data_IF_196121510899
#
_entry.id   IF_196121510899
#
_cell.length_a   1.000
_cell.length_b   1.000
_cell.length_c   1.000
_cell.angle_alpha   90.00
_cell.angle_beta   90.00
_cell.angle_gamma   90.00
#
_symmetry.space_group_name_H-M   'P 1'
#
loop_
_entity.id
_entity.type
_entity.pdbx_description
1 polymer ?
#
# COMPACT_ATOMS: atom_id res chain seq x y z
N UNK A 1 -23.36 -1.95 -0.64
CA UNK A 1 -22.78 -3.09 -2.41
C UNK A 1 -21.84 -2.19 -3.08
N UNK A 2 -21.02 -2.85 -3.37
CA UNK A 2 -19.79 -2.60 -4.52
C UNK A 2 -20.37 -2.22 -5.90
N UNK A 3 -20.11 -1.26 -6.38
CA UNK A 3 -20.40 -1.01 -8.00
C UNK A 3 -19.46 -1.82 -8.83
N UNK A 4 -19.50 -1.58 -10.00
CA UNK A 4 -18.93 -2.53 -11.09
C UNK A 4 -17.66 -1.54 -11.04
N UNK A 5 -17.48 0.06 -11.14
CA UNK A 5 -16.56 1.02 -11.20
C UNK A 5 -15.69 1.28 -10.28
N UNK A 6 -16.21 0.48 -8.80
CA UNK A 6 -15.55 0.54 -8.01
C UNK A 6 -14.41 -0.83 -7.82
N UNK A 7 -14.99 -1.93 -8.07
CA UNK A 7 -14.03 -3.06 -8.17
C UNK A 7 -13.49 -2.88 -9.64
N UNK A 8 -13.75 -2.16 -10.53
CA UNK A 8 -12.73 -1.77 -11.69
C UNK A 8 -11.56 -1.27 -11.27
N UNK A 9 -12.02 -0.08 -10.27
CA UNK A 9 -10.86 0.87 -9.79
C UNK A 9 -10.06 -0.03 -8.48
N UNK A 10 -10.72 -0.48 -7.69
CA UNK A 10 -9.54 -1.35 -7.54
C UNK A 10 -8.42 -2.08 -7.64
N UNK A 11 -9.31 -3.31 -8.72
CA UNK A 11 -8.48 -4.07 -9.33
C UNK A 11 -7.33 -2.79 -10.35
N UNK A 12 -7.58 -2.05 -11.07
CA UNK A 12 -6.48 -1.12 -11.63
C UNK A 12 -5.91 -0.19 -10.50
N UNK A 13 -6.00 -0.03 -8.98
CA UNK A 13 -5.22 0.14 -8.02
C UNK A 13 -4.07 -0.85 -8.07
N UNK A 14 -4.73 -2.06 -7.63
CA UNK A 14 -3.76 -3.31 -7.60
C UNK A 14 -2.73 -3.55 -8.62
N UNK A 15 -3.13 -3.24 -10.01
CA UNK A 15 -2.50 -3.42 -11.01
C UNK A 15 -1.02 -2.40 -11.22
N UNK A 16 -1.72 -1.14 -10.53
CA UNK A 16 -0.29 -0.01 -10.56
C UNK A 16 0.73 -0.47 -9.41
N UNK A 17 0.03 -0.16 -8.27
CA UNK A 17 0.79 -0.50 -6.72
C UNK A 17 1.67 -2.02 -7.00
N UNK A 18 0.92 -3.32 -7.13
CA UNK A 18 1.83 -4.39 -7.27
C UNK A 18 3.07 -4.82 -8.86
N UNK A 19 2.73 -3.51 -9.84
CA UNK A 19 3.77 -3.66 -10.70
C UNK A 19 2.59 -4.80 -11.75
N UNK A 20 1.52 -5.49 -11.78
CA UNK A 20 0.85 -6.07 -12.71
C UNK A 20 1.27 -7.31 -12.36
N UNK A 21 1.81 -8.56 -10.55
CA UNK A 21 1.70 -9.21 -10.01
C UNK A 21 0.55 -10.11 -10.06
N UNK A 22 0.74 -11.27 -10.84
CA UNK A 22 0.26 -12.17 -11.75
C UNK A 22 -0.74 -12.48 -10.07
N UNK A 23 -0.11 -12.98 -9.23
CA UNK A 23 -0.08 -14.08 -7.88
C UNK A 23 -0.71 -12.76 -7.21
N UNK A 24 -0.88 -11.77 -6.79
CA UNK A 24 -1.48 -11.22 -6.13
C UNK A 24 -3.36 -10.92 -6.56
N UNK A 25 -2.88 -10.37 -8.09
CA UNK A 25 -4.02 -10.50 -8.75
C UNK A 25 -4.88 -11.74 -8.53
N UNK A 26 -4.45 -12.81 -8.58
CA UNK A 26 -5.26 -13.84 -8.23
C UNK A 26 -6.17 -14.38 -7.11
N UNK A 27 -5.17 -13.95 -5.91
CA UNK A 27 -6.04 -13.26 -4.70
C UNK A 27 -6.86 -12.73 -4.36
N UNK A 28 -6.21 -11.62 -5.21
CA UNK A 28 -7.84 -10.71 -5.39
C UNK A 28 -9.41 -11.04 -5.83
N UNK A 29 -8.76 -11.85 -6.89
CA UNK A 29 -10.06 -12.12 -7.57
C UNK A 29 -10.33 -13.32 -7.03
N UNK A 30 -10.31 -14.22 -6.13
CA UNK A 30 -10.28 -15.28 -5.01
C UNK A 30 -11.25 -14.93 -4.56
N UNK A 31 -10.82 -13.36 -3.29
CA UNK A 31 -11.56 -12.66 -2.59
C UNK A 31 -12.72 -12.67 -2.94
N UNK A 32 -12.61 -11.97 -4.40
CA UNK A 32 -13.99 -11.23 -5.23
C UNK A 32 -15.23 -12.40 -5.32
N UNK A 33 -14.64 -13.11 -5.93
CA UNK A 33 -15.62 -14.49 -6.46
C UNK A 33 -15.95 -15.55 -5.31
N UNK A 34 -14.79 -15.73 -4.15
CA UNK A 34 -15.01 -16.58 -3.14
C UNK A 34 -16.94 -16.64 -2.79
N UNK A 35 -17.40 -18.03 -2.10
CA UNK A 35 -18.72 -18.95 -2.48
C UNK A 35 -18.40 -19.12 -1.13
N UNK A 36 -17.04 -19.19 -0.58
CA UNK A 36 -17.19 -19.65 1.31
C UNK A 36 -16.31 -18.04 1.39
N UNK A 37 -17.13 -17.31 2.62
CA UNK A 37 -15.81 -16.15 3.19
C UNK A 37 -14.74 -16.17 4.27
N UNK A 38 -15.03 -17.98 4.31
CA UNK A 38 -14.41 -18.41 5.19
C UNK A 38 -12.65 -18.98 4.58
N UNK A 39 -13.07 -18.98 3.11
CA UNK A 39 -11.88 -19.65 2.60
C UNK A 39 -10.41 -18.39 2.25
N UNK A 40 -11.13 -17.05 2.46
CA UNK A 40 -10.29 -15.94 2.40
C UNK A 40 -9.61 -15.98 3.57
N UNK A 41 -10.20 -15.97 5.19
CA UNK A 41 -9.83 -16.02 6.32
C UNK A 41 -8.68 -16.91 6.59
N UNK A 42 -8.68 -18.21 5.85
CA UNK A 42 -8.27 -19.35 6.31
C UNK A 42 -6.84 -18.65 5.63
N UNK A 43 -7.16 -18.22 4.12
CA UNK A 43 -5.87 -17.52 3.46
C UNK A 43 -4.77 -16.62 4.68
N UNK A 44 -5.89 -15.72 4.66
CA UNK A 44 -4.94 -14.77 5.42
C UNK A 44 -4.48 -15.02 6.70
N UNK A 45 -5.23 -15.91 7.72
CA UNK A 45 -5.12 -16.86 8.83
C UNK A 45 -3.20 -17.91 8.44
N UNK A 46 -3.07 -18.04 7.49
CA UNK A 46 -1.87 -18.96 6.79
C UNK A 46 -0.78 -18.33 6.68
N UNK A 47 -0.69 -16.73 6.71
CA UNK A 47 0.44 -15.63 6.07
C UNK A 47 0.25 -14.75 7.29
N UNK A 48 -0.63 -14.50 7.78
CA UNK A 48 -0.52 -13.43 8.84
C UNK A 48 -0.26 -14.02 10.52
N UNK A 49 1.03 -13.45 11.40
CA UNK A 49 0.75 -13.92 12.44
C UNK A 49 -0.41 -13.84 13.47
N UNK A 50 -0.38 -14.45 14.74
CA UNK A 50 -1.76 -14.31 14.86
C UNK A 50 -2.36 -13.18 15.54
N UNK A 51 -1.62 -12.58 16.07
CA UNK A 51 -1.38 -10.87 16.33
C UNK A 51 -2.43 -10.16 15.23
N UNK A 52 -1.29 -10.02 13.77
CA UNK A 52 -2.17 -9.53 12.65
C UNK A 52 -2.85 -9.59 12.10
N UNK A 53 -3.57 -11.40 12.08
CA UNK A 53 -5.05 -11.59 11.83
C UNK A 53 -5.50 -10.94 12.62
N UNK A 54 -5.68 -11.10 13.90
CA UNK A 54 -6.71 -10.36 15.09
C UNK A 54 -7.32 -9.20 14.38
N UNK A 55 -5.47 -8.07 14.80
CA UNK A 55 -6.03 -6.65 13.91
C UNK A 55 -6.72 -6.82 12.07
N UNK A 56 -6.36 -7.63 11.88
CA UNK A 56 -7.31 -7.60 10.21
C UNK A 56 -8.76 -7.70 10.69
N UNK A 57 -9.27 -8.90 11.14
CA UNK A 57 -10.56 -9.13 11.94
C UNK A 57 -10.96 -7.54 12.78
N UNK A 58 -10.67 -6.93 13.31
CA UNK A 58 -11.23 -6.17 13.98
C UNK A 58 -11.23 -4.87 12.65
N UNK A 59 -10.94 -4.73 12.00
CA UNK A 59 -10.95 -4.05 10.89
C UNK A 59 -12.30 -3.76 9.56
N UNK A 60 -12.24 -5.36 9.80
CA UNK A 60 -13.94 -5.97 9.04
C UNK A 60 -14.67 -5.11 9.16
N UNK A 61 -15.61 -4.47 8.07
CA UNK A 61 -17.21 -3.66 8.42
C UNK A 61 -17.89 -4.62 7.67
N UNK A 62 -19.49 -4.10 7.69
CA UNK A 62 -20.69 -4.50 7.03
C UNK A 62 -19.87 -4.09 5.09
N UNK A 63 -18.88 -2.91 5.02
CA UNK A 63 -18.86 -2.41 4.01
C UNK A 63 -18.10 -3.79 2.85
N UNK A 64 -18.53 -4.06 1.97
CA UNK A 64 -18.15 -4.84 0.67
C UNK A 64 -16.72 -3.67 0.32
N UNK A 65 -16.72 -2.51 -0.07
CA UNK A 65 -15.92 -2.09 -0.61
C UNK A 65 -14.40 -1.74 0.33
N UNK A 66 -14.89 -1.43 1.99
CA UNK A 66 -13.70 -1.08 2.60
C UNK A 66 -13.25 -2.51 3.08
N UNK A 67 -13.95 -3.58 2.97
CA UNK A 67 -13.34 -4.79 3.28
C UNK A 67 -12.17 -5.23 1.73
N UNK A 68 -13.14 -5.07 0.87
CA UNK A 68 -12.36 -5.80 -0.36
C UNK A 68 -10.86 -4.18 -0.38
N UNK A 69 -11.10 -3.03 0.23
CA UNK A 69 -9.74 -2.43 0.12
C UNK A 69 -8.89 -2.92 1.13
N UNK A 70 -9.33 -3.35 2.17
CA UNK A 70 -7.97 -4.04 3.42
C UNK A 70 -8.12 -5.35 2.95
N UNK A 71 -8.40 -6.05 2.22
CA UNK A 71 -7.78 -7.54 1.57
C UNK A 71 -6.77 -6.69 0.89
N UNK A 72 -6.96 -5.82 -0.41
CA UNK A 72 -5.92 -5.73 -0.78
C UNK A 72 -4.62 -4.65 -0.24
N UNK A 73 -4.68 -3.78 0.40
CA UNK A 73 -3.91 -2.90 1.35
C UNK A 73 -3.14 -4.42 2.11
N UNK A 74 -3.94 -5.25 2.68
CA UNK A 74 -3.13 -6.92 3.43
C UNK A 74 -1.77 -7.32 2.64
N UNK A 75 -2.90 -7.59 1.16
CA UNK A 75 -1.76 -8.46 0.18
C UNK A 75 -0.65 -7.22 -0.29
N UNK A 76 -0.89 -6.59 -0.83
CA UNK A 76 0.04 -5.73 -0.60
C UNK A 76 1.37 -5.70 -0.04
N UNK A 77 0.74 -5.52 1.24
CA UNK A 77 2.18 -4.75 2.48
C UNK A 77 2.72 -6.48 2.57
N UNK A 78 2.38 -7.66 2.35
CA UNK A 78 2.65 -9.03 2.93
C UNK A 78 3.68 -9.58 1.57
N UNK A 79 3.70 -8.40 0.29
CA UNK A 79 4.21 -8.83 0.07
C UNK A 79 5.24 -7.83 -1.03
N UNK A 80 5.35 -6.86 0.11
CA UNK A 80 6.50 -5.44 -0.32
C UNK A 80 6.33 -4.36 -1.15
N UNK A 81 4.80 -4.46 -1.54
CA UNK A 81 4.60 -3.83 -2.54
C UNK A 81 4.16 -1.92 -1.58
N UNK A 82 3.89 -2.49 -0.20
CA UNK A 82 3.18 -0.95 0.72
C UNK A 82 4.06 -1.49 1.75
N UNK A 83 4.49 -0.69 2.46
CA UNK A 83 4.55 -1.07 4.13
C UNK A 83 3.91 0.01 5.45
N UNK A 84 3.40 -0.42 5.98
CA UNK A 84 2.56 0.39 6.97
C UNK A 84 3.81 1.16 7.69
N UNK A 85 3.53 2.62 7.94
CA UNK A 85 4.08 3.32 8.39
C UNK A 85 3.43 4.62 9.56
N UNK A 86 3.91 4.72 10.78
CA UNK A 86 3.46 5.77 11.77
C UNK A 86 3.53 6.84 11.57
N UNK A 87 2.92 7.77 11.98
CA UNK A 87 3.26 9.50 12.06
C UNK A 87 4.50 9.56 12.61
N UNK A 88 4.40 9.09 13.92
CA UNK A 88 5.66 9.09 15.25
C UNK A 88 6.41 7.78 14.58
N UNK A 89 6.99 7.52 13.36
CA UNK A 89 7.88 6.33 12.75
C UNK A 89 9.39 7.11 13.12
N UNK A 90 10.39 6.21 13.51
CA UNK A 90 11.22 7.01 13.22
C UNK A 90 12.38 6.56 12.05
N UNK A 91 12.92 7.61 11.70
CA UNK A 91 14.12 7.94 10.50
C UNK A 91 14.71 5.87 9.85
N UNK A 92 15.11 5.65 11.27
CA UNK A 92 15.68 4.50 10.97
C UNK A 92 14.88 3.34 10.59
N UNK A 93 13.73 2.78 11.25
CA UNK A 93 12.74 2.18 10.55
C UNK A 93 11.72 3.08 9.00
N UNK A 94 11.59 4.05 8.77
CA UNK A 94 10.92 4.38 7.94
C UNK A 94 11.98 4.07 6.81
N UNK A 95 12.99 4.12 6.57
CA UNK A 95 14.34 3.76 6.35
C UNK A 95 14.37 2.47 5.50
N UNK A 96 14.44 1.78 6.84
CA UNK A 96 14.28 -0.16 6.94
C UNK A 96 13.09 -0.65 5.96
N UNK A 97 11.88 -0.17 6.27
CA UNK A 97 10.50 -0.06 5.03
C UNK A 97 10.61 0.23 3.91
N UNK A 98 11.24 1.36 3.73
CA UNK A 98 11.20 2.09 2.33
C UNK A 98 11.84 1.18 1.81
N UNK A 99 13.52 0.51 1.70
CA UNK A 99 14.81 -0.08 1.32
C UNK A 99 13.81 -1.76 1.16
N UNK A 100 12.80 -2.03 2.13
CA UNK A 100 11.93 -3.33 1.59
C UNK A 100 11.13 -3.27 0.11
N UNK A 101 10.84 -1.89 -0.23
CA UNK A 101 9.62 -2.00 -1.12
C UNK A 101 10.31 -2.33 -2.55
N UNK A 102 9.63 -3.46 -3.23
CA UNK A 102 10.12 -3.65 -4.13
C UNK A 102 10.58 -3.14 -5.86
N UNK A 103 9.72 -1.57 -5.73
CA UNK A 103 9.77 -1.14 -6.30
C UNK A 103 10.85 -0.30 -5.86
N UNK A 104 11.63 0.15 -4.69
CA UNK A 104 12.77 0.59 -4.84
C UNK A 104 13.95 -0.44 -4.86
N UNK A 105 13.40 -1.12 -4.65
CA UNK A 105 14.48 -2.58 -5.01
C UNK A 105 15.12 -2.26 -6.53
N UNK A 106 14.25 -2.48 -7.14
CA UNK A 106 13.78 -2.63 -8.75
C UNK A 106 14.40 -1.53 -8.95
N UNK A 107 14.59 -0.28 -9.00
CA UNK A 107 14.41 0.83 -8.96
C UNK A 107 16.53 1.03 -8.64
N UNK A 108 17.08 -0.11 -8.04
CA UNK A 108 18.36 0.07 -7.42
C UNK A 108 18.37 1.29 -6.12
N UNK A 109 17.45 1.41 -5.89
CA UNK A 109 17.52 2.95 -4.95
C UNK A 109 17.74 1.82 -3.38
N UNK A 110 18.71 2.70 -2.35
CA UNK A 110 18.81 1.69 -1.22
C UNK A 110 19.52 3.43 -0.48
N UNK A 111 18.16 4.13 0.32
CA UNK A 111 18.10 4.85 1.55
C UNK A 111 19.32 5.31 2.28
N UNK A 112 19.40 3.71 2.85
CA UNK A 112 20.02 3.47 3.64
C UNK A 112 22.01 3.23 3.43
N UNK A 113 22.39 3.40 1.94
CA UNK A 113 23.41 3.90 1.26
C UNK A 113 23.35 5.49 1.17
N UNK A 114 22.09 6.37 1.05
CA UNK A 114 22.58 7.57 1.30
C UNK A 114 21.73 8.38 1.75
N UNK A 115 21.12 8.35 3.47
CA UNK A 115 20.37 9.00 4.12
C UNK A 115 20.29 10.35 3.87
N UNK A 116 21.54 11.37 2.89
CA UNK A 116 21.51 12.23 2.94
C UNK A 116 20.50 13.21 2.49
N UNK A 117 20.26 14.23 3.06
CA UNK A 117 19.13 15.08 2.72
C UNK A 117 17.89 14.60 4.09
N UNK A 118 17.82 13.29 5.00
CA UNK A 118 16.84 12.95 5.38
C UNK A 118 16.64 13.24 6.94
N UNK A 119 16.32 14.73 7.39
CA UNK A 119 16.75 15.28 8.70
C UNK A 119 15.93 14.18 9.91
N UNK A 120 16.51 13.53 10.89
CA UNK A 120 15.79 12.87 12.02
C UNK A 120 15.17 13.89 12.44
N UNK A 121 15.22 14.49 12.60
CA UNK A 121 13.76 15.42 13.13
C UNK A 121 12.52 16.22 12.64
N UNK A 122 12.98 15.41 11.01
CA UNK A 122 11.57 15.75 10.44
C UNK A 122 10.63 14.61 10.76
N UNK A 123 9.58 14.89 10.17
CA UNK A 123 8.44 14.35 9.87
C UNK A 123 7.98 13.31 8.68
N UNK A 124 7.58 12.27 8.88
CA UNK A 124 6.91 11.47 7.56
C UNK A 124 6.64 12.35 6.32
N UNK A 125 5.75 13.27 6.43
CA UNK A 125 5.57 14.30 5.39
C UNK A 125 6.51 14.98 4.46
N UNK A 126 7.89 15.36 5.51
CA UNK A 126 8.70 16.00 4.92
C UNK A 126 9.52 14.80 4.71
N UNK A 127 9.97 14.07 4.73
CA UNK A 127 10.68 12.90 4.37
C UNK A 127 10.18 12.31 2.89
N UNK A 128 8.95 12.09 2.62
CA UNK A 128 8.48 11.82 1.20
C UNK A 128 8.67 13.16 0.47
N UNK A 129 8.58 14.26 0.66
CA UNK A 129 9.10 15.67 -0.13
C UNK A 129 10.32 15.51 -0.44
N UNK A 130 11.30 15.20 0.26
CA UNK A 130 12.86 15.10 0.18
C UNK A 130 12.70 14.17 -1.18
N UNK A 131 12.55 12.69 -0.46
CA UNK A 131 12.74 11.77 -1.35
C UNK A 131 11.58 11.80 -3.01
N UNK A 132 10.46 12.49 -2.92
CA UNK A 132 9.87 12.95 -4.35
C UNK A 132 11.09 14.26 -4.76
N UNK A 133 11.74 14.84 -4.20
CA UNK A 133 12.18 15.88 -5.11
C UNK A 133 13.94 15.23 -5.55
N UNK A 134 14.07 14.13 -4.56
CA UNK A 134 15.42 13.67 -5.29
C UNK A 134 15.20 12.43 -6.70
N UNK A 135 14.19 11.78 -6.59
CA UNK A 135 13.85 10.93 -7.94
C UNK A 135 12.72 11.52 -8.65
N UNK A 136 12.37 12.95 -8.51
CA UNK A 136 11.52 13.35 -9.89
C UNK A 136 11.66 13.50 -11.35
N UNK A 137 13.32 14.09 -11.05
CA UNK A 137 14.25 13.76 -12.29
C UNK A 137 13.71 12.36 -13.07
N UNK A 138 14.38 11.33 -11.92
CA UNK A 138 13.38 9.45 -13.10
C UNK A 138 12.58 9.59 -13.17
N UNK A 139 11.57 10.28 -12.62
CA UNK A 139 9.90 9.97 -12.83
C UNK A 139 9.28 9.47 -12.14
N UNK A 140 9.93 9.58 -10.24
CA UNK A 140 9.62 8.48 -9.32
C UNK A 140 8.86 9.20 -8.02
N UNK A 141 8.39 8.96 -7.60
CA UNK A 141 7.73 9.40 -6.51
C UNK A 141 7.05 8.43 -5.73
N UNK A 142 7.17 8.98 -4.50
CA UNK A 142 6.95 8.16 -2.69
C UNK A 142 5.21 8.77 -2.75
N UNK A 143 4.58 7.88 -2.44
CA UNK A 143 3.42 8.14 -1.82
C UNK A 143 2.98 7.89 -0.41
N UNK A 144 1.46 7.94 -0.11
CA UNK A 144 0.81 7.70 0.71
C UNK A 144 -0.28 6.95 0.42
N UNK A 145 -0.85 6.38 1.35
CA UNK A 145 -2.48 5.74 1.39
C UNK A 145 -2.80 5.41 2.80
N UNK A 146 -3.73 5.35 2.72
CA UNK A 146 -4.94 5.20 3.91
C UNK A 146 -5.95 3.94 4.33
N UNK A 147 -6.18 2.96 5.17
CA UNK A 147 -7.11 2.39 5.75
C UNK A 147 -8.37 3.45 6.33
N UNK A 148 -7.25 3.87 7.44
CA UNK A 148 -8.41 5.18 8.64
C UNK A 148 -7.58 5.69 8.38
N UNK A 149 -8.33 7.31 9.29
CA UNK A 149 -7.45 8.41 9.52
C UNK A 149 -6.25 7.50 10.51
N UNK A 150 -5.84 6.99 10.75
CA UNK A 150 -4.75 6.75 11.39
C UNK A 150 -3.51 5.75 11.11
N UNK A 151 -3.90 5.02 9.86
CA UNK A 151 -3.02 3.81 9.28
C UNK A 151 -2.59 4.73 7.91
N UNK A 152 -1.51 4.93 7.45
CA UNK A 152 -0.97 5.06 6.93
C UNK A 152 0.26 3.89 5.83
N UNK A 153 -0.03 3.87 4.99
CA UNK A 153 1.40 3.10 4.23
C UNK A 153 1.87 3.98 3.24
N UNK A 154 3.09 3.80 2.51
CA UNK A 154 3.80 3.86 2.12
C UNK A 154 3.59 3.44 0.61
N UNK A 155 4.16 4.19 -0.30
CA UNK A 155 4.11 2.91 -1.55
C UNK A 155 5.21 4.18 -2.60
N UNK A 156 6.00 3.25 -3.39
CA UNK A 156 7.02 4.00 -4.48
C UNK A 156 6.81 3.58 -6.11
N UNK A 157 6.53 4.89 -6.47
CA UNK A 157 6.36 4.37 -7.94
C UNK A 157 6.42 5.29 -9.00
N UNK A 158 5.89 5.42 -10.19
CA UNK A 158 5.86 6.27 -11.30
C UNK A 158 5.19 7.64 -11.05
N UNK A 159 5.83 8.69 -11.15
CA UNK A 159 4.62 9.97 -11.08
C UNK A 159 2.97 9.30 -11.83
N UNK A 160 3.16 9.58 -12.74
CA UNK A 160 2.46 9.42 -14.07
C UNK A 160 0.87 8.27 -13.16
N UNK A 161 2.09 7.30 -12.49
CA UNK A 161 0.68 5.75 -12.08
C UNK A 161 0.61 6.45 -10.44
N UNK A 162 1.39 7.05 -9.96
CA UNK A 162 1.00 8.25 -8.42
C UNK A 162 -0.46 9.04 -8.86
N UNK A 163 -0.16 9.88 -10.16
CA UNK A 163 -1.16 10.74 -10.26
C UNK A 163 -2.89 9.52 -10.75
N UNK A 164 -2.12 8.50 -11.70
CA UNK A 164 -3.99 7.87 -11.76
C UNK A 164 -3.97 7.10 -10.57
N UNK A 165 -3.23 6.71 -9.49
CA UNK A 165 -3.63 6.29 -8.18
C UNK A 165 -4.61 6.81 -7.45
N UNK A 166 -4.45 8.85 -7.25
CA UNK A 166 -5.04 9.44 -6.82
C UNK A 166 -6.56 9.51 -7.42
N UNK A 167 -6.79 9.49 -8.78
CA UNK A 167 -7.99 10.18 -9.58
C UNK A 167 -8.81 8.50 -9.36
N UNK A 168 -8.08 7.38 -8.97
CA UNK A 168 -8.72 6.20 -8.93
C UNK A 168 -9.58 6.45 -7.18
N UNK A 169 -8.66 6.68 -6.15
CA UNK A 169 -8.89 6.61 -4.72
C UNK A 169 -10.24 7.77 -4.50
N UNK A 170 -10.67 8.98 -5.82
CA UNK A 170 -11.61 10.04 -5.12
C UNK A 170 -12.86 9.16 -6.06
N UNK A 171 -12.53 8.05 -6.63
CA UNK A 171 -14.11 7.71 -7.35
C UNK A 171 -14.77 6.53 -5.38
N UNK A 172 -13.16 5.93 -4.78
CA UNK A 172 -13.32 5.02 -3.96
C UNK A 172 -14.06 5.72 -2.66
N UNK A 173 -13.49 7.13 -2.44
CA UNK A 173 -13.89 7.73 -1.11
C UNK A 173 -12.63 7.23 -0.23
N UNK A 174 -11.53 7.08 -1.10
CA UNK A 174 -10.23 6.48 0.13
C UNK A 174 -8.96 7.61 -0.25
N UNK A 175 -8.35 7.27 0.69
CA UNK A 175 -6.97 8.70 0.21
C UNK A 175 -5.89 8.23 -0.20
N UNK A 176 -5.40 8.39 -1.15
CA UNK A 176 -4.49 8.34 -1.95
C UNK A 176 -2.79 9.78 -2.10
N UNK A 177 -1.77 9.98 -1.54
CA UNK A 177 -1.26 11.06 -1.27
C UNK A 177 -0.40 11.11 -2.16
#
# INVERSE_FOLDING_TARGET
MLTENQLQDIFEIAEILSNSDRDLFAQLKEAVFATDPNHILNMFESYLSAEEFDQFLDQVTESEKDNLWLILVTLLTKQDYIFPCDIEVDLTDFINGFDQLKQVRAAGILLKLDPDGLNPGANLAQWLVTINTKFEAEGLAAGLLSITEDKFYVFFNQIEKVARLQQLAQGLDIVIA
#
